data_IF_501765000711
#
_entry.id   IF_501765000711
#
_cell.length_a   1.000
_cell.length_b   1.000
_cell.length_c   1.000
_cell.angle_alpha   90.00
_cell.angle_beta   90.00
_cell.angle_gamma   90.00
#
_symmetry.space_group_name_H-M   'P 1'
#
loop_
_entity.id
_entity.type
_entity.pdbx_description
1 polymer ?
#
# COMPACT_ATOMS: atom_id res chain seq x y z
N UNK A 1 -23.32 -7.69 7.71
CA UNK A 1 -22.06 -7.78 6.94
C UNK A 1 -21.40 -6.52 7.41
N UNK A 2 -20.15 -6.57 7.83
CA UNK A 2 -18.78 -6.16 7.76
C UNK A 2 -18.00 -5.27 6.87
N UNK A 3 -17.81 -4.01 6.90
CA UNK A 3 -16.77 -3.16 6.61
C UNK A 3 -15.42 -3.02 7.21
N UNK A 4 -14.16 -2.30 6.53
CA UNK A 4 -13.53 -2.30 6.97
C UNK A 4 -13.27 -0.54 7.20
N UNK A 5 -12.77 0.28 7.83
CA UNK A 5 -12.64 1.61 8.06
C UNK A 5 -11.12 1.81 8.57
N UNK A 6 -10.58 2.76 8.22
CA UNK A 6 -9.48 3.70 8.73
C UNK A 6 -9.38 4.34 9.87
N UNK A 7 -8.73 4.29 10.72
CA UNK A 7 -8.92 4.73 12.36
C UNK A 7 -8.90 6.19 12.28
N UNK A 8 -8.54 7.05 11.13
CA UNK A 8 -8.14 8.47 11.28
C UNK A 8 -8.98 9.35 10.90
N UNK A 9 -10.23 7.81 9.87
CA UNK A 9 -12.19 9.22 9.92
C UNK A 9 -12.59 9.67 10.62
N UNK A 10 -13.12 11.17 10.45
CA UNK A 10 -13.82 11.69 11.54
C UNK A 10 -15.24 11.14 11.49
N UNK A 11 -15.93 11.81 12.53
CA UNK A 11 -17.57 10.76 12.71
C UNK A 11 -18.09 11.45 11.46
N UNK A 12 -18.21 12.73 10.69
CA UNK A 12 -18.79 12.80 9.46
C UNK A 12 -18.77 11.68 8.79
N UNK A 13 -17.18 11.60 8.29
CA UNK A 13 -16.98 10.96 7.37
C UNK A 13 -17.30 9.09 8.18
N UNK A 14 -17.44 8.47 8.91
CA UNK A 14 -17.90 7.46 9.06
C UNK A 14 -19.55 7.38 9.13
N UNK A 15 -19.78 8.28 9.58
CA UNK A 15 -21.11 8.53 8.75
C UNK A 15 -21.88 8.78 7.47
N UNK A 16 -21.12 9.24 6.93
CA UNK A 16 -21.12 9.14 5.32
C UNK A 16 -21.22 7.76 4.92
N UNK A 17 -19.82 7.07 5.22
CA UNK A 17 -19.58 5.51 4.74
C UNK A 17 -20.71 4.76 5.11
N UNK A 18 -21.16 4.84 6.53
CA UNK A 18 -22.59 3.83 6.78
C UNK A 18 -23.71 4.12 5.98
N UNK A 19 -24.05 5.37 5.56
CA UNK A 19 -25.02 5.74 4.94
C UNK A 19 -24.83 5.51 3.33
N UNK A 20 -23.70 5.31 2.61
CA UNK A 20 -23.39 4.85 1.39
C UNK A 20 -23.59 3.51 1.32
N UNK A 21 -22.80 2.84 2.38
CA UNK A 21 -23.17 1.13 1.97
C UNK A 21 -24.78 0.43 2.50
N UNK A 22 -25.36 1.30 3.65
CA UNK A 22 -26.78 1.07 3.57
C UNK A 22 -27.77 1.61 3.04
N UNK A 23 -27.27 2.45 1.96
CA UNK A 23 -28.71 3.18 1.06
C UNK A 23 -29.19 2.81 0.25
N UNK A 24 -28.64 2.03 -0.36
CA UNK A 24 -28.66 1.57 -2.21
C UNK A 24 -28.98 -0.01 -2.07
N UNK A 25 -28.13 -0.54 -1.37
CA UNK A 25 -28.18 -2.24 -1.78
C UNK A 25 -28.45 -3.06 -0.64
N UNK A 26 -28.47 -2.68 0.71
CA UNK A 26 -28.11 -3.60 1.71
C UNK A 26 -29.49 -3.05 2.96
N UNK A 27 -30.79 -2.41 2.37
CA UNK A 27 -31.87 -2.14 3.07
C UNK A 27 -32.62 -3.33 4.27
N UNK A 28 -31.49 -4.49 4.40
CA UNK A 28 -32.19 -5.95 5.17
C UNK A 28 -30.88 -6.34 5.67
N UNK A 29 -30.06 -5.91 5.84
CA UNK A 29 -28.58 -6.58 6.69
C UNK A 29 -27.91 -5.01 7.71
N UNK A 30 -28.03 -5.80 8.30
CA UNK A 30 -27.33 -5.40 9.36
C UNK A 30 -25.74 -4.81 9.08
N UNK A 31 -25.50 -3.90 9.25
CA UNK A 31 -23.88 -3.35 8.87
C UNK A 31 -23.52 -2.99 9.92
N UNK A 32 -21.95 -3.18 9.92
CA UNK A 32 -21.53 -3.39 11.29
C UNK A 32 -19.30 -2.45 10.62
N UNK A 33 -19.06 -1.78 11.26
CA UNK A 33 -17.97 -0.91 10.90
C UNK A 33 -16.82 -1.86 11.56
N UNK A 34 -15.77 -2.29 11.36
CA UNK A 34 -14.76 -2.51 12.30
C UNK A 34 -13.63 -1.37 11.37
N UNK A 35 -13.03 -1.48 12.51
CA UNK A 35 -11.10 -0.59 12.27
C UNK A 35 -10.11 -1.08 12.01
N UNK A 36 -9.97 -1.02 10.67
CA UNK A 36 -8.91 -1.38 9.68
C UNK A 36 -7.50 -2.54 10.79
N UNK A 37 -6.87 -1.92 11.46
CA UNK A 37 -5.78 -2.37 12.12
C UNK A 37 -6.96 -3.88 13.33
N UNK A 38 -8.30 -3.95 13.20
CA UNK A 38 -8.96 -5.05 14.42
C UNK A 38 -8.81 -6.18 12.76
N UNK A 39 -9.27 -6.02 11.83
CA UNK A 39 -10.10 -6.36 10.71
C UNK A 39 -8.77 -6.99 9.97
N UNK A 40 -7.33 -6.57 10.06
CA UNK A 40 -6.43 -6.71 9.69
C UNK A 40 -5.63 -7.30 10.98
N UNK A 41 -5.78 -7.97 11.83
CA UNK A 41 -5.36 -8.86 12.94
C UNK A 41 -6.39 -10.33 12.23
N UNK A 42 -7.25 -9.62 12.41
CA UNK A 42 -7.95 -11.21 12.19
C UNK A 42 -7.82 -11.57 11.07
N UNK A 43 -7.37 -10.90 10.16
CA UNK A 43 -7.13 -11.68 8.36
C UNK A 43 -6.05 -12.36 8.68
N UNK A 44 -4.73 -12.32 9.64
CA UNK A 44 -3.67 -12.77 9.94
C UNK A 44 -3.92 -14.06 10.73
N UNK A 45 -5.09 -13.94 11.56
CA UNK A 45 -5.34 -14.85 12.32
C UNK A 45 -5.04 -15.19 13.68
N UNK A 46 -4.68 -13.28 13.75
CA UNK A 46 -4.81 -13.50 15.30
C UNK A 46 -5.93 -13.05 16.13
N UNK A 47 -6.35 -13.11 17.21
CA UNK A 47 -7.14 -12.79 18.22
C UNK A 47 -6.86 -12.08 18.39
N UNK A 48 -7.69 -10.79 18.45
CA UNK A 48 -7.11 -9.39 19.11
C UNK A 48 -7.10 -9.49 20.48
N UNK A 49 -8.35 -10.45 21.41
CA UNK A 49 -8.72 -10.26 22.64
C UNK A 49 -8.30 -10.47 23.42
N UNK A 50 -7.49 -12.15 22.92
CA UNK A 50 -6.23 -12.75 23.57
C UNK A 50 -5.23 -12.39 23.56
N UNK A 51 -4.92 -11.17 22.96
CA UNK A 51 -3.28 -11.05 22.63
C UNK A 51 -3.03 -9.89 23.34
N UNK A 52 -1.68 -10.61 23.75
CA UNK A 52 -0.88 -9.42 24.91
C UNK A 52 0.11 -8.32 24.23
N UNK A 53 -0.17 -8.66 23.06
CA UNK A 53 0.70 -7.26 22.11
C UNK A 53 0.76 -7.76 20.78
N UNK A 54 0.45 -6.92 19.55
CA UNK A 54 1.07 -7.25 18.51
C UNK A 54 0.78 -6.02 17.94
N UNK A 55 2.30 -5.65 16.77
CA UNK A 55 2.45 -4.43 15.92
C UNK A 55 2.18 -5.40 14.92
N UNK A 56 0.68 -4.51 13.98
CA UNK A 56 0.38 -4.69 12.78
C UNK A 56 1.20 -3.25 11.58
N UNK A 57 1.80 -3.87 10.81
CA UNK A 57 2.10 -3.18 9.66
C UNK A 57 1.31 -3.20 8.57
N UNK A 58 0.36 -2.18 8.20
CA UNK A 58 -0.38 -2.22 6.77
C UNK A 58 0.77 -1.06 5.64
N UNK A 59 0.81 -2.14 4.77
CA UNK A 59 1.60 -0.92 3.72
C UNK A 59 0.37 -0.94 2.60
N UNK A 60 -0.39 -0.30 2.62
CA UNK A 60 -1.11 -0.09 1.51
C UNK A 60 -0.80 0.73 0.50
N UNK A 61 -1.38 1.25 -0.83
CA UNK A 61 -1.38 2.19 -1.91
C UNK A 61 -1.03 3.53 -1.51
N UNK A 62 -1.13 3.87 -1.18
CA UNK A 62 -0.96 5.54 -0.69
C UNK A 62 -0.37 6.03 0.58
N UNK A 63 -0.46 4.89 1.63
CA UNK A 63 -0.12 5.45 2.78
C UNK A 63 0.53 3.87 3.44
N UNK A 64 1.36 3.83 4.55
CA UNK A 64 1.98 2.96 5.44
C UNK A 64 0.89 3.06 7.23
N UNK A 65 0.31 2.16 7.52
CA UNK A 65 -0.31 2.07 8.95
C UNK A 65 0.72 1.38 9.73
N UNK A 66 0.86 1.38 11.16
CA UNK A 66 1.54 1.01 12.47
C UNK A 66 0.33 1.21 12.93
N UNK A 67 -0.01 -0.09 13.86
CA UNK A 67 -1.34 -0.43 14.71
C UNK A 67 0.02 -1.05 15.87
N UNK A 68 -0.72 -0.63 17.17
CA UNK A 68 -0.44 -1.96 18.32
C UNK A 68 -1.22 -2.57 18.89
N UNK A 69 -1.98 -3.71 19.12
CA UNK A 69 -3.42 -4.07 19.41
C UNK A 69 -3.02 -4.71 20.85
N UNK A 70 -3.80 -4.72 21.76
CA UNK A 70 -3.67 -5.58 22.84
C UNK A 70 -5.18 -5.68 23.41
N UNK A 71 -5.36 -6.69 24.15
CA UNK A 71 -7.00 -7.20 24.72
C UNK A 71 -7.86 -6.31 24.03
N UNK A 72 -7.91 -6.53 22.93
CA UNK A 72 -9.09 -6.05 21.84
C UNK A 72 -9.17 -4.29 21.36
N UNK A 73 -8.26 -4.14 21.97
CA UNK A 73 -7.82 -2.60 21.98
C UNK A 73 -6.97 -2.06 21.18
N UNK A 74 -6.82 -0.78 20.41
CA UNK A 74 -6.00 -0.27 19.65
C UNK A 74 -5.04 0.41 20.86
N UNK A 75 -4.17 0.57 21.08
CA UNK A 75 -3.06 1.49 21.63
C UNK A 75 -2.99 2.36 21.05
N UNK A 76 -1.76 2.28 19.87
CA UNK A 76 -1.12 3.35 19.54
C UNK A 76 -1.81 3.22 17.94
N UNK A 77 -1.88 3.83 17.27
CA UNK A 77 -1.46 4.11 15.56
C UNK A 77 -0.90 5.31 14.76
N UNK A 78 0.02 5.31 14.18
CA UNK A 78 0.23 5.64 13.28
C UNK A 78 0.42 5.98 12.03
N UNK A 79 -0.08 6.90 11.14
CA UNK A 79 0.23 6.48 9.44
C UNK A 79 1.09 7.42 9.15
N UNK A 80 1.60 7.01 7.74
CA UNK A 80 2.73 7.81 7.15
C UNK A 80 2.31 8.10 5.41
N UNK A 81 2.11 9.10 5.21
CA UNK A 81 1.88 9.18 3.71
C UNK A 81 2.89 8.39 2.49
N UNK A 82 3.64 7.38 3.14
CA UNK A 82 4.17 6.68 2.29
C UNK A 82 3.87 4.88 1.81
N UNK A 83 3.57 4.91 0.31
CA UNK A 83 2.78 3.39 0.04
C UNK A 83 3.36 3.05 -1.04
N UNK A 84 2.90 2.27 -1.89
CA UNK A 84 3.15 1.78 -2.95
C UNK A 84 2.92 2.77 -4.32
N UNK A 85 2.32 3.86 -4.03
CA UNK A 85 2.48 4.60 -5.44
C UNK A 85 3.67 5.46 -5.57
N UNK A 86 4.06 6.00 -3.95
CA UNK A 86 5.34 6.81 -3.50
C UNK A 86 6.73 6.01 -3.96
N UNK A 87 6.39 4.89 -3.47
CA UNK A 87 7.68 3.52 -4.20
C UNK A 87 8.19 3.62 -5.98
N UNK A 88 6.75 3.50 -6.74
CA UNK A 88 6.52 3.93 -8.00
C UNK A 88 6.96 4.99 -8.49
N UNK A 89 6.76 5.64 -8.04
CA UNK A 89 6.95 7.33 -8.56
C UNK A 89 8.60 7.34 -8.84
N UNK A 90 8.99 7.28 -7.24
CA UNK A 90 10.69 6.84 -6.87
C UNK A 90 11.46 6.66 -7.85
N UNK A 91 11.14 4.82 -8.34
CA UNK A 91 11.67 4.14 -8.92
C UNK A 91 11.33 5.08 -10.73
N UNK A 92 10.93 5.33 -10.60
CA UNK A 92 10.34 6.50 -12.16
C UNK A 92 11.66 7.09 -12.50
N UNK A 93 11.56 8.16 -11.30
CA UNK A 93 12.59 9.07 -11.06
C UNK A 93 13.73 8.55 -11.23
N UNK A 94 14.02 7.72 -10.28
CA UNK A 94 15.89 6.89 -10.14
C UNK A 94 16.06 6.46 -11.85
N UNK A 95 15.46 5.51 -12.31
CA UNK A 95 15.48 5.63 -13.50
C UNK A 95 15.48 6.48 -14.93
N UNK A 96 14.94 7.41 -14.81
CA UNK A 96 14.85 9.05 -15.37
C UNK A 96 16.47 9.87 -15.13
N UNK A 97 16.74 9.58 -13.57
CA UNK A 97 18.33 10.07 -13.37
C UNK A 97 19.13 9.42 -13.65
N UNK A 98 19.24 7.91 -14.11
CA UNK A 98 20.50 7.17 -13.98
C UNK A 98 20.60 6.84 -15.14
N UNK A 99 19.42 6.79 -16.02
CA UNK A 99 19.13 5.72 -17.55
C UNK A 99 18.78 7.18 -18.49
N UNK A 100 18.66 8.56 -18.21
CA UNK A 100 17.92 9.22 -18.78
C UNK A 100 16.79 8.93 -19.74
N UNK A 101 15.98 7.20 -19.01
CA UNK A 101 15.00 6.60 -19.15
C UNK A 101 13.56 7.03 -18.36
N UNK A 102 12.52 8.16 -19.50
CA UNK A 102 11.15 7.98 -18.61
C UNK A 102 10.16 6.69 -18.92
N UNK A 103 9.86 5.91 -17.81
CA UNK A 103 9.12 4.76 -17.74
C UNK A 103 7.78 5.31 -17.28
N UNK A 104 6.64 4.24 -17.72
CA UNK A 104 5.37 4.37 -17.04
C UNK A 104 5.63 4.06 -15.50
N UNK A 105 4.36 4.76 -14.91
CA UNK A 105 4.20 3.76 -13.35
C UNK A 105 4.05 2.49 -13.01
N UNK A 106 2.82 2.00 -14.43
CA UNK A 106 3.09 0.71 -14.39
C UNK A 106 4.21 0.05 -14.72
N UNK A 107 5.06 0.07 -15.21
CA UNK A 107 6.49 -0.42 -15.94
C UNK A 107 7.42 -0.55 -14.43
N UNK A 108 7.28 0.63 -13.47
CA UNK A 108 7.93 0.84 -12.44
C UNK A 108 7.22 -0.17 -11.37
N UNK A 109 6.02 -0.39 -11.24
CA UNK A 109 5.21 -1.40 -10.67
C UNK A 109 5.66 -2.96 -10.39
N UNK A 110 5.58 -3.30 -11.57
CA UNK A 110 6.38 -4.38 -12.48
C UNK A 110 8.02 -4.48 -12.08
N UNK A 111 8.85 -3.54 -12.44
CA UNK A 111 9.96 -3.66 -12.00
C UNK A 111 10.11 -3.75 -10.38
N UNK A 112 9.16 -2.84 -9.32
CA UNK A 112 9.49 -3.06 -8.14
C UNK A 112 9.12 -4.57 -7.59
N UNK A 113 7.92 -4.98 -8.05
CA UNK A 113 7.47 -6.57 -7.57
C UNK A 113 8.53 -7.87 -7.87
N UNK A 114 9.10 -7.77 -9.14
CA UNK A 114 10.12 -8.28 -10.20
C UNK A 114 11.13 -8.43 -9.19
N UNK A 115 11.87 -7.41 -8.76
CA UNK A 115 13.09 -7.01 -8.60
C UNK A 115 13.52 -6.05 -7.18
N UNK A 116 12.41 -5.70 -7.13
CA UNK A 116 12.11 -5.31 -5.24
C UNK A 116 12.59 -5.92 -4.36
N UNK A 117 13.84 -5.98 -3.61
CA UNK A 117 14.18 -7.20 -2.90
C UNK A 117 14.68 -6.12 -1.19
N UNK A 118 15.05 -6.74 -0.36
CA UNK A 118 15.41 -6.18 1.08
C UNK A 118 16.25 -6.65 1.34
N UNK A 119 16.72 -7.75 0.56
CA UNK A 119 18.37 -8.67 0.94
C UNK A 119 18.95 -8.59 -0.89
N UNK A 120 20.83 -7.98 -0.74
CA UNK A 120 21.69 -7.86 -1.89
C UNK A 120 21.92 -9.40 -2.50
N UNK A 121 21.33 -10.28 -2.38
CA UNK A 121 22.28 -11.36 -2.43
C UNK A 121 21.89 -11.74 -4.15
N UNK A 122 21.29 -11.40 -5.09
CA UNK A 122 20.93 -11.39 -6.19
C UNK A 122 21.15 -10.18 -7.01
N UNK A 123 22.02 -9.91 -8.28
CA UNK A 123 21.72 -8.92 -9.43
C UNK A 123 20.72 -9.60 -10.20
N UNK A 124 19.98 -9.05 -10.12
CA UNK A 124 18.43 -9.47 -11.56
C UNK A 124 18.94 -8.26 -12.06
N UNK A 125 18.97 -8.39 -14.00
CA UNK A 125 18.40 -6.99 -14.53
C UNK A 125 17.17 -7.44 -15.51
N UNK A 126 16.97 -6.84 -15.38
CA UNK A 126 15.63 -6.33 -16.44
C UNK A 126 15.44 -5.63 -17.74
N UNK A 127 15.30 -5.90 -19.18
CA UNK A 127 14.79 -4.99 -20.10
C UNK A 127 13.79 -4.24 -20.02
N UNK A 128 13.88 -2.56 -20.50
CA UNK A 128 12.64 -1.89 -19.89
C UNK A 128 12.84 -1.30 -21.32
N UNK A 129 11.70 -0.79 -21.97
CA UNK A 129 11.38 0.19 -22.76
C UNK A 129 10.63 1.30 -21.61
N UNK A 130 11.47 2.54 -22.51
CA UNK A 130 10.84 4.08 -22.29
C UNK A 130 11.17 4.64 -23.22
N UNK A 131 10.87 6.07 -22.90
CA UNK A 131 11.01 7.12 -23.95
C UNK A 131 12.17 8.19 -23.45
N UNK A 132 13.39 8.23 -24.32
CA UNK A 132 14.60 8.86 -23.60
C UNK A 132 14.16 9.92 -23.49
N UNK A 133 15.01 10.83 -22.36
CA UNK A 133 14.52 12.18 -22.02
C UNK A 133 15.40 13.40 -22.77
N UNK A 134 16.36 13.04 -23.60
CA UNK A 134 16.97 13.69 -24.77
C UNK A 134 16.34 13.63 -25.48
N UNK A 135 16.22 12.71 -26.92
CA UNK A 135 16.02 12.50 -28.42
C UNK A 135 14.22 12.31 -28.15
N UNK A 136 13.72 12.18 -27.16
CA UNK A 136 12.18 11.84 -27.23
C UNK A 136 11.98 10.31 -27.90
N UNK A 137 12.98 9.72 -28.43
CA UNK A 137 12.53 8.08 -29.50
C UNK A 137 12.33 7.20 -28.13
N UNK A 138 11.39 6.14 -28.51
CA UNK A 138 11.29 4.87 -27.92
C UNK A 138 13.04 4.41 -27.52
N UNK A 139 13.32 3.81 -26.51
CA UNK A 139 14.72 2.73 -25.82
C UNK A 139 14.49 1.91 -25.01
N UNK A 140 14.77 0.96 -25.74
CA UNK A 140 15.42 -0.25 -24.78
C UNK A 140 16.61 0.12 -23.47
N UNK A 141 16.22 -0.35 -22.44
CA UNK A 141 17.31 -0.25 -21.68
C UNK A 141 17.56 -1.43 -20.44
N UNK A 142 18.89 -1.90 -20.15
CA UNK A 142 18.61 -2.91 -19.42
C UNK A 142 18.91 -2.16 -17.85
N UNK A 143 18.11 -2.24 -17.04
CA UNK A 143 17.86 -1.91 -15.58
C UNK A 143 18.58 -2.97 -14.41
N UNK A 144 19.54 -2.31 -13.87
CA UNK A 144 19.74 -3.43 -12.54
C UNK A 144 19.30 -3.12 -11.40
N UNK A 145 19.15 -3.94 -10.28
CA UNK A 145 18.32 -3.86 -9.36
C UNK A 145 19.40 -3.21 -8.25
N UNK A 146 20.59 -2.14 -8.46
CA UNK A 146 21.32 -1.31 -7.54
C UNK A 146 21.23 0.56 -7.98
N UNK A 147 19.97 0.22 -8.33
CA UNK A 147 19.50 1.91 -8.64
C UNK A 147 18.73 2.32 -7.54
#
# INVERSE_FOLDING_TARGET
MYFSVPLDMTAIEKRAYYHLVNGHWLRKNRVFMVESPIADAIAMGIDPEKNQGSMIVNIGAQSTEFSIITDGKIIISRKIPIGGRQMNESICSEIRKHYNLQIGTRTAKRLKVVMGRLNDQKKEARKVVGIDSISGLPREEVISAYV
#
